data_IF_748634637540
#
_entry.id   IF_748634637540
#
_cell.length_a   1.000
_cell.length_b   1.000
_cell.length_c   1.000
_cell.angle_alpha   90.00
_cell.angle_beta   90.00
_cell.angle_gamma   90.00
#
_symmetry.space_group_name_H-M   'P 1'
#
loop_
_entity.id
_entity.type
_entity.pdbx_description
1 polymer ?
#
# COMPACT_ATOMS: atom_id res chain seq x y z
N UNK A 1 22.06 6.04 -11.27
CA UNK A 1 21.37 7.68 -11.64
C UNK A 1 21.85 8.27 -10.45
N UNK A 2 22.70 9.33 -10.77
CA UNK A 2 22.72 10.48 -9.61
C UNK A 2 21.87 10.37 -8.95
N UNK A 3 21.67 11.17 -7.86
CA UNK A 3 20.71 11.65 -6.98
C UNK A 3 20.22 13.26 -8.10
N UNK A 4 20.97 13.59 -8.23
CA UNK A 4 20.25 15.25 -8.87
C UNK A 4 19.72 14.79 -10.69
N UNK A 5 19.87 13.60 -10.67
CA UNK A 5 19.24 13.19 -12.39
C UNK A 5 17.72 12.62 -12.18
N UNK A 6 17.32 12.56 -10.75
CA UNK A 6 15.57 11.56 -10.28
C UNK A 6 15.12 12.76 -10.58
N UNK A 7 15.64 13.98 -9.91
CA UNK A 7 13.86 15.04 -10.12
C UNK A 7 13.93 15.86 -11.45
N UNK A 8 14.72 15.37 -12.75
CA UNK A 8 14.45 16.06 -14.06
C UNK A 8 13.72 15.97 -14.43
N UNK A 9 12.83 14.32 -14.64
CA UNK A 9 11.99 13.62 -15.20
C UNK A 9 10.85 12.98 -14.11
N UNK A 10 9.54 13.21 -14.11
CA UNK A 10 9.39 12.49 -13.06
C UNK A 10 8.66 10.93 -14.38
N UNK A 11 9.24 9.51 -13.84
CA UNK A 11 8.52 8.61 -14.66
C UNK A 11 7.21 8.30 -14.08
N UNK A 12 6.57 7.20 -15.22
CA UNK A 12 5.36 7.12 -15.60
C UNK A 12 5.19 6.01 -13.77
N UNK A 13 5.89 5.25 -13.62
CA UNK A 13 5.80 4.28 -12.04
C UNK A 13 6.06 5.67 -10.94
N UNK A 14 6.92 6.53 -11.13
CA UNK A 14 6.78 7.59 -10.04
C UNK A 14 5.67 8.59 -9.92
N UNK A 15 5.05 8.52 -10.98
CA UNK A 15 3.74 9.75 -10.93
C UNK A 15 2.42 8.51 -10.63
N UNK A 16 2.36 7.04 -11.20
CA UNK A 16 1.56 6.19 -10.40
C UNK A 16 1.75 6.16 -9.18
N UNK A 17 2.78 5.69 -8.76
CA UNK A 17 2.61 5.79 -7.24
C UNK A 17 2.64 6.81 -6.05
N UNK A 18 2.70 7.91 -7.00
CA UNK A 18 2.54 9.47 -5.96
C UNK A 18 0.83 9.76 -5.93
N UNK A 19 0.34 9.18 -7.31
CA UNK A 19 -1.47 8.88 -7.93
C UNK A 19 -2.00 8.43 -6.36
N UNK A 20 -1.64 6.94 -6.09
CA UNK A 20 -1.90 5.94 -5.37
C UNK A 20 -1.81 6.49 -3.79
N UNK A 21 -0.47 7.36 -3.46
CA UNK A 21 -0.65 7.47 -2.12
C UNK A 21 -1.42 8.48 -1.97
N UNK A 22 -1.32 9.19 -2.96
CA UNK A 22 -2.53 10.52 -2.60
C UNK A 22 -3.50 10.25 -3.24
N UNK A 23 -4.35 9.42 -3.67
CA UNK A 23 -5.83 8.80 -3.76
C UNK A 23 -6.02 8.49 -2.42
N UNK A 24 -5.33 7.83 -1.67
CA UNK A 24 -5.39 6.95 -1.08
C UNK A 24 -5.50 7.77 0.47
N UNK A 25 -4.64 8.82 1.01
CA UNK A 25 -4.59 9.30 1.88
C UNK A 25 -6.32 10.09 2.72
N UNK A 26 -6.90 10.77 1.79
CA UNK A 26 -8.30 11.39 1.95
C UNK A 26 -9.13 9.97 1.92
N UNK A 27 -9.06 9.16 1.64
CA UNK A 27 -10.21 8.45 1.51
C UNK A 27 -9.90 7.36 3.16
N UNK A 28 -8.57 7.03 3.50
CA UNK A 28 -7.89 6.62 4.79
C UNK A 28 -8.68 7.38 6.05
N UNK A 29 -8.67 9.02 5.46
CA UNK A 29 -8.82 9.77 6.66
C UNK A 29 -10.80 9.45 6.63
N UNK A 30 -11.38 9.71 5.38
CA UNK A 30 -12.39 9.03 5.83
C UNK A 30 -12.93 8.07 6.39
N UNK A 31 -12.10 7.35 6.78
CA UNK A 31 -12.15 5.92 7.16
C UNK A 31 -12.15 6.26 8.80
N UNK A 32 -11.10 6.92 9.15
CA UNK A 32 -10.94 7.20 10.17
C UNK A 32 -11.61 7.70 11.37
N UNK A 33 -12.31 9.25 10.52
CA UNK A 33 -12.90 10.26 10.89
C UNK A 33 -14.34 9.28 11.25
N UNK A 34 -14.85 8.57 10.50
CA UNK A 34 -16.42 7.76 10.95
C UNK A 34 -16.33 6.58 11.69
N UNK A 35 -15.04 6.53 12.08
CA UNK A 35 -14.89 5.21 13.80
C UNK A 35 -14.73 6.46 14.62
N UNK A 36 -13.75 7.23 14.80
CA UNK A 36 -13.24 8.19 15.60
C UNK A 36 -13.32 10.03 15.33
N UNK A 37 -13.20 10.83 15.81
CA UNK A 37 -13.10 11.98 15.94
C UNK A 37 -11.61 12.63 16.06
N UNK A 38 -10.35 12.05 15.63
CA UNK A 38 -9.23 12.34 16.14
C UNK A 38 -9.26 13.91 16.16
N UNK A 39 -8.33 14.65 17.21
CA UNK A 39 -7.98 16.12 16.84
C UNK A 39 -7.24 16.13 15.51
N UNK A 40 -6.04 15.43 15.21
CA UNK A 40 -5.77 15.69 14.38
C UNK A 40 -5.71 14.38 13.20
N UNK A 41 -5.10 14.15 11.83
CA UNK A 41 -5.10 12.82 10.93
C UNK A 41 -3.90 13.63 10.17
N UNK A 42 -2.16 12.83 10.86
CA UNK A 42 -1.13 13.13 9.93
C UNK A 42 -0.72 12.03 8.78
N UNK A 43 -0.26 12.79 7.58
CA UNK A 43 0.63 12.55 6.44
C UNK A 43 1.90 12.94 7.17
N UNK A 44 3.40 11.80 6.90
CA UNK A 44 3.78 11.83 7.04
C UNK A 44 5.10 10.81 5.92
N UNK A 45 5.68 12.30 5.58
CA UNK A 45 6.86 11.90 4.24
C UNK A 45 8.34 11.86 4.23
N UNK A 46 9.04 10.56 4.84
CA UNK A 46 10.53 10.70 5.88
C UNK A 46 11.22 11.00 4.29
N UNK A 47 11.04 10.82 3.17
CA UNK A 47 11.92 10.58 1.77
C UNK A 47 10.72 11.97 1.16
N UNK A 48 10.55 13.44 1.43
CA UNK A 48 9.56 13.97 0.84
C UNK A 48 10.00 14.29 -0.83
N UNK A 49 11.45 14.57 -0.80
CA UNK A 49 12.05 15.03 -1.99
C UNK A 49 11.93 16.13 -2.14
N UNK A 50 11.63 17.47 -3.62
CA UNK A 50 11.50 18.58 -3.57
C UNK A 50 10.66 19.33 -3.71
N UNK A 51 9.35 18.50 -3.98
CA UNK A 51 8.06 18.74 -4.01
C UNK A 51 7.65 18.68 -5.46
N UNK A 52 8.00 19.02 -6.34
CA UNK A 52 8.38 19.49 -7.77
C UNK A 52 9.90 18.67 -8.76
N UNK A 53 9.09 18.01 -9.83
CA UNK A 53 10.00 17.74 -10.82
C UNK A 53 10.68 18.97 -11.68
N UNK A 54 11.85 19.41 -12.28
CA UNK A 54 12.07 20.25 -12.68
C UNK A 54 10.90 20.48 -14.44
N UNK A 55 10.53 19.43 -14.72
CA UNK A 55 9.83 19.32 -15.68
C UNK A 55 8.30 20.00 -15.05
N UNK A 56 7.85 20.32 -13.99
CA UNK A 56 7.12 20.90 -13.18
C UNK A 56 5.72 20.36 -12.60
N UNK A 57 6.16 18.79 -12.96
CA UNK A 57 5.06 17.96 -12.24
C UNK A 57 5.38 17.72 -10.60
N UNK A 58 4.46 17.57 -9.97
CA UNK A 58 3.84 17.76 -8.56
C UNK A 58 4.17 16.05 -8.23
N UNK A 59 4.98 16.65 -7.04
CA UNK A 59 5.50 14.86 -6.47
C UNK A 59 4.43 14.77 -5.35
N UNK A 60 4.94 13.53 -4.62
CA UNK A 60 3.69 13.21 -3.32
C UNK A 60 3.32 14.10 -2.36
N UNK A 61 4.25 14.67 -1.41
CA UNK A 61 3.81 15.46 -1.07
C UNK A 61 2.37 16.61 -1.10
N UNK A 62 3.26 17.75 -2.63
CA UNK A 62 1.96 18.13 -3.46
C UNK A 62 0.75 17.62 -3.21
N UNK A 63 0.93 16.60 -4.02
CA UNK A 63 -0.47 15.92 -4.67
C UNK A 63 -1.47 15.47 -3.36
N UNK A 64 -0.71 14.76 -2.17
CA UNK A 64 -1.44 14.85 -0.90
C UNK A 64 -1.94 15.78 -0.47
N UNK A 65 -1.33 16.96 -0.41
CA UNK A 65 -1.83 18.38 0.23
C UNK A 65 -2.92 18.87 -0.87
N UNK A 66 -2.68 18.78 -2.15
CA UNK A 66 -3.89 19.10 -3.39
C UNK A 66 -5.26 18.45 -3.24
N UNK A 67 -5.07 17.06 -2.53
CA UNK A 67 -6.69 15.91 -2.73
C UNK A 67 -7.20 16.14 -1.48
N UNK A 68 -5.98 16.97 -0.42
CA UNK A 68 -6.88 17.09 1.50
C UNK A 68 -7.64 18.61 0.90
N UNK A 69 -7.20 19.16 -0.32
CA UNK A 69 -8.31 20.80 -0.09
C UNK A 69 -9.53 20.38 -0.75
N UNK A 70 -10.05 19.17 -1.16
CA UNK A 70 -11.23 18.88 -1.98
C UNK A 70 -12.11 18.51 -0.87
N UNK A 71 -11.67 18.78 0.53
CA UNK A 71 -12.71 18.09 1.73
C UNK A 71 -12.27 19.28 3.15
N UNK A 72 -13.17 20.16 3.32
CA UNK A 72 -13.04 20.97 4.40
C UNK A 72 -12.89 20.81 5.76
N UNK A 73 -12.99 19.32 5.98
CA UNK A 73 -12.47 18.66 7.22
C UNK A 73 -11.03 18.45 7.43
N UNK A 74 -10.90 17.63 5.99
CA UNK A 74 -9.27 17.39 5.94
C UNK A 74 -8.32 18.66 6.22
N UNK A 75 -8.43 20.17 5.44
CA UNK A 75 -8.09 21.29 5.44
C UNK A 75 -8.08 21.60 6.58
N UNK A 76 -8.90 21.12 7.91
CA UNK A 76 -8.87 21.74 9.09
C UNK A 76 -7.72 21.02 10.10
N UNK A 77 -7.84 19.74 9.93
CA UNK A 77 -7.79 18.67 11.10
C UNK A 77 -6.31 17.72 10.14
N UNK A 78 -5.95 17.95 8.84
CA UNK A 78 -4.39 17.51 8.73
C UNK A 78 -3.26 18.18 8.97
N UNK A 79 -2.27 17.26 9.22
CA UNK A 79 -1.00 17.68 9.61
C UNK A 79 0.17 17.06 8.89
N UNK A 80 0.50 17.78 7.58
CA UNK A 80 1.31 17.19 7.07
C UNK A 80 2.87 17.37 7.95
N UNK A 81 3.37 16.42 7.59
CA UNK A 81 5.21 16.36 8.34
C UNK A 81 5.73 15.41 7.25
N UNK A 82 7.06 16.70 7.07
CA UNK A 82 7.75 16.01 6.10
C UNK A 82 9.07 16.43 6.23
N UNK A 83 9.92 15.36 5.83
CA UNK A 83 11.48 15.08 5.98
C UNK A 83 11.77 14.87 4.49
N UNK A 84 13.22 15.82 4.75
CA UNK A 84 14.19 14.99 3.08
C UNK A 84 15.76 15.72 3.59
N UNK A 85 16.89 15.13 3.97
CA UNK A 85 18.08 15.52 4.37
C UNK A 85 18.37 16.29 3.41
N UNK A 86 18.11 16.46 2.04
CA UNK A 86 18.87 17.39 0.75
C UNK A 86 18.02 18.43 0.65
N UNK A 87 16.66 18.06 0.43
CA UNK A 87 15.56 19.06 -0.37
C UNK A 87 14.59 19.45 -0.02
N UNK A 88 14.64 19.58 1.66
CA UNK A 88 13.50 20.25 2.42
C UNK A 88 13.32 21.61 2.44
N UNK A 89 14.78 22.62 1.78
CA UNK A 89 14.19 24.04 1.62
C UNK A 89 13.19 24.11 0.46
N UNK A 90 13.76 23.50 -0.54
CA UNK A 90 13.02 23.53 -1.84
C UNK A 90 11.50 23.01 -2.11
N UNK A 91 11.31 22.19 -1.16
CA UNK A 91 10.58 21.73 -0.89
C UNK A 91 9.29 22.38 0.17
N UNK A 92 9.69 23.10 0.90
CA UNK A 92 9.16 24.59 1.87
C UNK A 92 9.02 25.43 0.74
N UNK A 93 9.53 25.75 0.03
CA UNK A 93 8.95 26.74 -1.05
C UNK A 93 8.27 26.21 -1.90
N UNK A 94 8.19 25.33 -3.19
CA UNK A 94 7.45 24.63 -3.47
C UNK A 94 5.82 24.60 -2.78
N UNK A 95 6.10 24.21 -1.70
CA UNK A 95 4.97 23.69 -0.71
C UNK A 95 3.88 24.41 -0.36
N UNK A 96 4.77 26.26 0.01
CA UNK A 96 4.72 27.35 0.40
C UNK A 96 3.47 28.02 -0.85
N UNK A 97 4.62 27.67 -2.33
CA UNK A 97 3.99 28.58 -2.67
C UNK A 97 2.44 27.81 -3.57
N UNK A 98 2.15 26.69 -3.70
CA UNK A 98 0.96 26.01 -4.02
C UNK A 98 -0.09 26.26 -3.09
N UNK A 99 0.48 26.55 -1.60
CA UNK A 99 -0.46 26.18 -0.32
C UNK A 99 0.22 27.18 0.35
N UNK A 100 -0.05 28.88 0.27
CA UNK A 100 0.26 29.46 1.01
C UNK A 100 -0.42 29.69 2.73
N UNK A 101 0.30 30.19 3.70
CA UNK A 101 -0.02 30.18 5.12
C UNK A 101 -1.86 30.29 5.17
N UNK A 102 -2.12 29.76 6.16
CA UNK A 102 -3.92 29.36 6.22
C UNK A 102 -4.38 28.90 5.19
N UNK A 103 -3.78 28.30 3.86
CA UNK A 103 -4.87 27.66 3.30
C UNK A 103 -4.78 25.97 4.06
N UNK A 104 -3.98 25.86 4.85
CA UNK A 104 -4.74 24.92 5.98
C UNK A 104 -4.44 25.03 7.31
N UNK A 105 -5.79 24.93 8.18
CA UNK A 105 -4.98 25.44 9.69
C UNK A 105 -4.55 24.70 10.25
N UNK A 106 -3.06 23.42 10.28
CA UNK A 106 -2.63 23.47 10.82
C UNK A 106 -1.00 23.29 9.98
N UNK A 107 -0.45 24.31 10.38
CA UNK A 107 0.89 24.54 9.91
C UNK A 107 1.55 23.13 9.26
N UNK A 108 1.86 22.79 7.99
CA UNK A 108 3.11 21.53 7.97
C UNK A 108 4.33 22.04 8.26
N UNK A 109 4.96 20.67 8.82
CA UNK A 109 6.44 21.08 9.63
C UNK A 109 7.38 20.26 8.70
N UNK A 110 8.35 20.91 8.47
CA UNK A 110 9.54 20.84 7.62
C UNK A 110 10.67 19.98 8.42
N UNK A 111 12.02 19.26 8.08
CA UNK A 111 12.89 18.70 8.34
C UNK A 111 13.89 18.13 7.78
N UNK A 112 15.16 18.52 7.86
CA UNK A 112 16.51 18.05 7.27
C UNK A 112 17.32 16.70 7.48
N UNK A 113 16.85 16.11 8.54
CA UNK A 113 17.42 14.94 9.04
C UNK A 113 17.89 13.59 8.79
N UNK A 114 18.49 13.11 8.87
CA UNK A 114 18.68 11.85 8.07
C UNK A 114 18.40 10.51 8.79
N UNK A 115 17.16 10.15 8.02
CA UNK A 115 16.71 8.91 9.05
C UNK A 115 17.27 7.84 9.46
N UNK A 116 17.17 7.55 10.54
CA UNK A 116 18.02 6.19 11.00
C UNK A 116 19.30 6.53 11.79
N UNK A 117 19.86 7.84 11.82
CA UNK A 117 20.99 8.63 12.55
C UNK A 117 20.43 9.48 13.44
N UNK A 118 19.03 10.17 13.18
CA UNK A 118 18.62 11.23 14.22
C UNK A 118 17.56 10.64 15.03
N UNK A 119 17.80 10.65 16.37
CA UNK A 119 17.51 10.00 17.32
C UNK A 119 15.77 10.22 17.42
N UNK A 120 15.28 11.53 17.72
CA UNK A 120 14.44 12.45 17.48
C UNK A 120 12.83 11.98 16.79
N UNK A 121 13.58 11.49 15.19
CA UNK A 121 12.22 11.08 14.60
C UNK A 121 12.33 9.41 14.69
N UNK A 122 12.94 8.89 15.21
CA UNK A 122 13.08 7.42 15.85
C UNK A 122 11.65 7.46 16.74
N UNK A 123 12.71 8.34 17.86
CA UNK A 123 11.58 8.43 18.92
C UNK A 123 10.06 9.06 18.82
N UNK A 124 10.04 10.04 17.92
CA UNK A 124 8.66 10.27 17.28
C UNK A 124 8.04 9.00 16.40
N UNK A 125 8.44 8.21 16.20
CA UNK A 125 7.76 7.08 15.25
C UNK A 125 7.36 6.19 16.48
N UNK A 126 8.45 5.76 17.07
CA UNK A 126 7.96 4.93 18.56
C UNK A 126 7.08 5.09 19.14
N UNK A 127 6.45 6.80 20.10
CA UNK A 127 6.19 6.99 20.59
C UNK A 127 4.52 6.53 20.86
N UNK A 128 4.48 5.50 21.81
CA UNK A 128 3.08 4.60 21.68
C UNK A 128 2.54 5.51 22.53
N UNK A 129 1.70 6.33 21.94
CA UNK A 129 0.46 6.84 22.47
C UNK A 129 -1.28 6.16 22.59
N UNK A 130 -1.20 5.07 22.06
CA UNK A 130 -2.92 4.20 21.90
C UNK A 130 -2.63 3.51 21.45
N UNK A 131 -2.34 2.52 22.07
CA UNK A 131 -2.95 1.12 21.10
C UNK A 131 -4.50 0.85 21.39
N UNK A 132 -5.46 1.12 21.67
CA UNK A 132 -6.67 1.63 21.39
C UNK A 132 -7.35 2.51 20.55
N UNK A 133 -8.81 2.71 20.29
CA UNK A 133 -9.40 3.72 19.38
C UNK A 133 -9.37 5.08 19.85
N UNK A 134 -8.64 5.42 21.17
CA UNK A 134 -8.33 7.23 21.44
C UNK A 134 -7.14 7.39 20.88
N UNK A 135 -6.65 6.81 20.17
CA UNK A 135 -5.50 7.47 19.19
C UNK A 135 -6.04 9.08 18.25
N UNK A 136 -5.79 10.15 19.38
CA UNK A 136 -6.15 11.61 18.84
C UNK A 136 -5.25 12.39 17.48
N UNK A 137 -4.24 11.53 17.21
CA UNK A 137 -3.78 11.49 15.93
C UNK A 137 -3.23 10.50 14.91
N UNK A 138 -4.02 9.53 14.65
CA UNK A 138 -3.70 8.89 13.61
C UNK A 138 -2.78 9.27 12.16
N UNK A 139 -2.06 8.71 11.71
CA UNK A 139 -1.01 8.82 10.70
C UNK A 139 -0.56 7.92 9.66
N UNK A 140 -0.81 8.40 8.70
CA UNK A 140 -0.05 7.61 7.63
C UNK A 140 1.25 8.04 7.21
N UNK A 141 2.30 6.73 7.34
CA UNK A 141 3.93 6.86 7.15
C UNK A 141 3.74 6.70 5.56
N UNK A 142 4.81 7.33 4.75
CA UNK A 142 4.97 7.00 3.39
C UNK A 142 6.49 7.04 3.67
N UNK A 143 7.29 6.26 3.11
CA UNK A 143 8.65 5.91 3.01
C UNK A 143 9.02 5.83 1.93
N UNK A 144 9.73 6.57 1.13
CA UNK A 144 10.34 5.81 -0.04
C UNK A 144 12.27 6.22 -0.36
N UNK A 145 12.35 5.21 0.32
CA UNK A 145 14.26 5.46 0.72
C UNK A 145 14.55 5.62 -0.56
N UNK A 146 15.93 5.93 -1.09
CA UNK A 146 16.93 5.90 -1.60
C UNK A 146 17.51 4.70 -1.81
N UNK A 147 17.75 4.35 -0.41
CA UNK A 147 17.86 3.20 0.18
C UNK A 147 17.90 2.66 1.44
N UNK A 148 18.13 1.48 2.20
CA UNK A 148 17.36 0.99 3.38
C UNK A 148 18.14 1.66 4.88
N UNK A 149 19.50 2.32 4.43
CA UNK A 149 20.11 2.47 5.63
C UNK A 149 19.41 3.11 6.70
N UNK A 150 18.87 2.91 8.16
CA UNK A 150 18.27 3.34 8.72
C UNK A 150 16.86 3.28 8.80
N UNK A 151 16.30 2.36 8.34
CA UNK A 151 15.08 1.60 8.08
C UNK A 151 15.01 0.68 9.06
N UNK A 152 14.15 0.68 10.16
CA UNK A 152 14.62 -0.26 11.31
C UNK A 152 12.63 -0.95 10.83
N UNK A 153 12.38 -1.98 10.76
CA UNK A 153 11.35 -2.63 10.25
C UNK A 153 10.76 -2.85 11.96
N UNK A 154 11.51 -3.24 13.17
CA UNK A 154 10.91 -2.72 14.68
C UNK A 154 10.50 -1.36 14.96
N UNK A 155 11.41 -0.35 14.71
CA UNK A 155 10.78 0.78 15.04
C UNK A 155 9.21 1.00 13.95
N UNK A 156 9.25 0.98 12.94
CA UNK A 156 8.28 0.83 12.02
C UNK A 156 6.90 -0.21 12.81
N UNK A 157 7.15 -0.84 12.92
CA UNK A 157 6.06 -1.97 13.96
C UNK A 157 5.26 -1.73 14.83
N UNK A 158 6.66 -0.63 15.64
CA UNK A 158 6.12 -0.15 16.90
C UNK A 158 4.96 1.52 16.55
N UNK A 159 5.09 1.88 15.55
CA UNK A 159 4.52 3.09 14.68
C UNK A 159 3.22 2.51 14.23
N UNK A 160 3.37 1.22 13.36
CA UNK A 160 2.23 0.42 13.38
C UNK A 160 1.35 -0.12 14.67
N UNK A 161 1.89 -0.32 15.63
CA UNK A 161 1.30 -0.86 16.72
C UNK A 161 -0.08 0.16 17.30
N UNK A 162 0.24 1.82 16.73
CA UNK A 162 -1.05 2.81 17.15
C UNK A 162 -1.85 2.52 16.15
N UNK A 163 -3.12 2.77 17.06
CA UNK A 163 -4.65 2.55 16.39
C UNK A 163 -4.87 3.09 15.34
N UNK A 164 -5.05 3.16 14.19
CA UNK A 164 -5.46 3.90 13.10
C UNK A 164 -4.03 4.18 12.07
N UNK A 165 -2.59 4.20 12.48
CA UNK A 165 -1.61 3.95 12.17
C UNK A 165 -1.36 3.29 10.82
N UNK A 166 -1.33 3.60 9.69
CA UNK A 166 -0.67 2.76 8.41
C UNK A 166 0.79 3.58 7.96
N UNK A 167 1.25 2.36 6.96
CA UNK A 167 2.66 2.43 6.47
C UNK A 167 2.36 2.15 4.89
N UNK A 168 2.84 2.96 4.17
CA UNK A 168 3.24 2.81 2.73
C UNK A 168 4.89 2.51 2.58
N UNK A 169 5.55 1.35 2.12
CA UNK A 169 6.73 1.28 2.08
C UNK A 169 7.00 1.16 0.75
N UNK A 170 8.02 1.88 -0.06
CA UNK A 170 8.44 1.34 -1.35
C UNK A 170 9.55 0.88 -1.05
N UNK A 171 9.56 -0.01 -2.38
CA UNK A 171 10.72 -1.59 -2.10
C UNK A 171 11.46 -1.51 -3.50
N UNK A 172 12.34 -1.45 -3.62
CA UNK A 172 13.57 -1.61 -4.68
C UNK A 172 14.08 -3.28 -4.42
N UNK A 173 13.56 -4.12 -4.88
CA UNK A 173 14.26 -5.71 -4.96
C UNK A 173 15.30 -5.71 -5.68
N UNK A 174 15.63 -5.11 -6.54
CA UNK A 174 17.19 -5.44 -7.02
C UNK A 174 18.52 -4.64 -6.29
N UNK A 175 17.75 -4.01 -5.19
CA UNK A 175 19.18 -3.96 -3.92
C UNK A 175 19.02 -4.69 -2.83
N UNK A 176 17.99 -4.74 -2.55
CA UNK A 176 17.92 -6.04 -1.90
C UNK A 176 18.01 -7.42 -1.67
N UNK A 177 17.90 -7.69 -2.95
CA UNK A 177 17.91 -9.28 -3.82
C UNK A 177 19.68 -9.45 -4.00
N UNK A 178 20.66 -8.39 -4.02
CA UNK A 178 21.96 -9.17 -3.94
C UNK A 178 22.24 -8.69 -2.40
N UNK A 179 21.86 -7.83 -1.89
CA UNK A 179 21.99 -7.30 -0.36
C UNK A 179 21.78 -8.36 0.58
N UNK A 180 20.98 -9.78 0.32
CA UNK A 180 20.47 -10.46 0.58
C UNK A 180 21.90 -11.59 0.69
N UNK A 181 22.37 -12.00 -0.56
CA UNK A 181 23.67 -12.90 -0.85
C UNK A 181 25.01 -11.96 -0.33
N UNK A 182 25.33 -11.09 -0.25
CA UNK A 182 26.18 -10.79 0.54
C UNK A 182 26.31 -10.23 2.45
N UNK A 183 27.68 -10.78 2.65
CA UNK A 183 27.77 -10.55 3.98
C UNK A 183 27.80 -9.37 5.01
N UNK A 184 28.22 -8.52 3.79
CA UNK A 184 28.32 -6.53 3.99
C UNK A 184 27.25 -6.03 4.52
N UNK A 185 25.88 -6.31 3.53
CA UNK A 185 24.85 -5.90 3.96
C UNK A 185 23.80 -6.60 5.26
N UNK A 186 24.50 -7.69 5.32
CA UNK A 186 23.74 -8.64 6.69
C UNK A 186 23.07 -7.99 7.64
N UNK A 187 23.87 -6.86 8.50
CA UNK A 187 23.38 -5.82 9.78
C UNK A 187 21.69 -4.92 8.63
N UNK A 188 22.32 -4.93 7.42
CA UNK A 188 21.61 -4.04 6.85
C UNK A 188 19.63 -4.69 6.42
N UNK A 189 20.32 -5.81 6.62
CA UNK A 189 18.87 -7.06 5.73
C UNK A 189 18.50 -7.57 7.01
N UNK A 190 19.17 -7.31 8.18
CA UNK A 190 18.65 -8.01 9.38
C UNK A 190 17.35 -6.86 9.97
N UNK A 191 17.84 -5.56 9.59
CA UNK A 191 17.27 -4.68 10.70
C UNK A 191 15.70 -4.39 9.58
N UNK A 192 16.10 -4.94 8.11
CA UNK A 192 14.60 -5.16 7.72
C UNK A 192 14.03 -6.21 7.62
N UNK A 193 14.49 -7.31 7.67
CA UNK A 193 14.60 -8.90 8.02
C UNK A 193 14.61 -9.64 9.37
N UNK A 194 14.36 -8.45 10.81
CA UNK A 194 14.79 -9.14 12.03
C UNK A 194 14.52 -10.52 12.05
N UNK A 195 12.97 -10.86 11.97
CA UNK A 195 12.79 -12.25 12.28
C UNK A 195 12.71 -13.38 11.22
N UNK A 196 12.44 -12.58 9.90
CA UNK A 196 13.08 -13.89 8.58
C UNK A 196 13.44 -13.50 7.78
N UNK A 197 15.04 -12.97 7.75
CA UNK A 197 16.30 -13.38 7.37
C UNK A 197 17.33 -14.86 7.04
N UNK A 198 16.86 -15.41 8.44
CA UNK A 198 18.05 -17.02 7.91
C UNK A 198 16.47 -17.86 7.49
N UNK A 199 15.22 -17.52 7.52
CA UNK A 199 14.35 -17.95 6.70
C UNK A 199 14.19 -18.10 4.89
N UNK A 200 14.69 -16.46 4.50
CA UNK A 200 14.41 -15.98 3.21
C UNK A 200 16.03 -16.68 2.71
N UNK A 201 16.75 -16.19 3.59
CA UNK A 201 18.15 -17.33 3.08
C UNK A 201 18.25 -18.84 2.90
N UNK A 202 17.34 -19.02 3.45
CA UNK A 202 17.39 -20.81 3.73
C UNK A 202 16.53 -21.51 2.82
N UNK A 203 14.93 -20.35 2.01
CA UNK A 203 14.24 -21.20 1.40
C UNK A 203 14.74 -21.82 0.35
N UNK A 204 14.23 -22.51 -0.83
CA UNK A 204 14.83 -22.92 -1.69
C UNK A 204 14.17 -22.30 -2.91
N UNK A 205 12.97 -22.14 -2.79
CA UNK A 205 12.58 -20.79 -4.11
C UNK A 205 13.41 -19.78 -3.86
N UNK A 206 13.98 -19.23 -3.44
CA UNK A 206 15.53 -18.12 -2.82
C UNK A 206 16.01 -18.35 -4.01
N UNK A 207 16.09 -19.57 -4.35
CA UNK A 207 16.89 -20.38 -5.17
C UNK A 207 16.62 -20.50 -6.45
N UNK A 208 15.34 -20.53 -6.83
CA UNK A 208 14.64 -21.28 -8.02
C UNK A 208 14.31 -19.66 -8.84
N UNK A 209 14.07 -19.08 -8.86
CA UNK A 209 13.41 -18.20 -10.31
C UNK A 209 13.66 -16.62 -9.54
N UNK A 210 13.95 -15.47 -10.32
CA UNK A 210 13.54 -14.03 -9.56
C UNK A 210 12.54 -13.96 -9.09
N UNK A 211 11.47 -14.26 -10.38
CA UNK A 211 10.23 -13.69 -9.43
C UNK A 211 10.07 -14.41 -8.19
N UNK A 212 10.08 -15.35 -7.95
CA UNK A 212 9.61 -16.64 -6.97
C UNK A 212 10.46 -15.96 -5.82
N UNK A 213 11.88 -15.60 -6.31
CA UNK A 213 12.50 -14.61 -5.12
C UNK A 213 12.07 -13.15 -4.66
N UNK A 214 11.52 -12.46 -5.42
CA UNK A 214 11.07 -11.31 -5.60
C UNK A 214 9.64 -11.30 -4.49
N UNK A 215 9.03 -12.19 -5.00
CA UNK A 215 7.62 -12.47 -4.21
C UNK A 215 7.81 -12.72 -2.66
N UNK A 216 9.31 -13.77 -2.51
CA UNK A 216 9.53 -14.27 -1.15
C UNK A 216 9.80 -13.17 -0.40
N UNK A 217 10.58 -12.07 -0.93
CA UNK A 217 10.95 -10.95 -0.42
C UNK A 217 9.64 -10.40 0.52
N UNK A 218 8.73 -9.81 -0.55
CA UNK A 218 7.94 -9.39 0.14
C UNK A 218 6.86 -9.89 1.02
N UNK A 219 6.45 -11.27 0.82
CA UNK A 219 5.89 -11.93 1.52
C UNK A 219 6.47 -11.90 2.97
N UNK A 220 7.80 -11.98 3.15
CA UNK A 220 8.40 -12.12 4.44
C UNK A 220 8.60 -10.72 4.73
N UNK A 221 8.52 -9.32 4.39
CA UNK A 221 8.69 -8.24 4.74
C UNK A 221 7.26 -7.79 5.37
N UNK A 222 5.68 -8.56 4.87
CA UNK A 222 4.37 -8.31 5.35
C UNK A 222 4.68 -9.35 6.71
N UNK A 223 4.81 -10.32 6.88
CA UNK A 223 5.32 -11.41 7.73
C UNK A 223 6.04 -10.91 9.08
N UNK A 224 7.05 -10.19 8.91
CA UNK A 224 7.84 -9.10 10.21
C UNK A 224 6.93 -8.43 10.88
N UNK A 225 5.93 -7.42 9.90
CA UNK A 225 4.91 -7.00 11.29
C UNK A 225 3.99 -7.79 12.50
N UNK A 226 3.81 -9.11 11.26
CA UNK A 226 2.82 -10.01 12.06
C UNK A 226 3.86 -10.36 13.36
N UNK A 227 4.84 -11.03 12.78
CA UNK A 227 5.75 -11.96 13.40
C UNK A 227 6.03 -10.31 15.18
N UNK A 228 6.71 -9.71 14.89
CA UNK A 228 7.12 -8.42 15.57
C UNK A 228 6.07 -8.21 16.61
N UNK A 229 4.65 -7.72 15.92
CA UNK A 229 2.99 -7.22 16.95
C UNK A 229 2.57 -8.47 17.65
N UNK A 230 2.72 -9.46 17.30
CA UNK A 230 1.78 -10.66 17.40
C UNK A 230 0.21 -10.58 17.21
N UNK A 231 -0.07 -9.68 16.55
CA UNK A 231 -0.96 -9.38 15.71
C UNK A 231 -1.00 -9.48 14.06
N UNK A 232 -2.40 -10.06 13.67
CA UNK A 232 -2.79 -9.67 12.45
C UNK A 232 -2.22 -8.26 11.75
N UNK A 233 -1.40 -8.38 10.69
CA UNK A 233 -1.30 -7.20 10.20
C UNK A 233 -1.21 -7.45 8.59
N UNK A 234 -2.60 -6.88 7.97
CA UNK A 234 -2.70 -6.91 6.46
C UNK A 234 -1.67 -6.22 5.65
N UNK A 235 -1.34 -6.66 4.89
CA UNK A 235 -0.30 -6.20 3.50
C UNK A 235 -0.32 -6.88 1.99
N UNK A 236 -0.38 -5.68 1.15
CA UNK A 236 -0.35 -5.92 -0.26
C UNK A 236 0.59 -5.36 -0.91
N UNK A 237 1.04 -5.50 -2.05
CA UNK A 237 1.71 -5.00 -2.87
C UNK A 237 1.48 -4.65 -4.06
N UNK A 238 1.76 -3.18 -4.81
CA UNK A 238 1.60 -3.00 -6.18
C UNK A 238 2.84 -2.93 -6.09
N UNK A 239 2.94 -3.68 -7.96
CA UNK A 239 4.67 -3.79 -8.61
C UNK A 239 4.39 -2.68 -9.92
N UNK A 240 5.57 -1.88 -9.63
CA UNK A 240 5.99 -1.55 -11.23
C UNK A 240 6.96 -2.42 -12.05
N UNK A 241 6.74 -2.45 -13.50
CA UNK A 241 7.33 -2.53 -14.48
C UNK A 241 7.59 -1.58 -15.46
N UNK A 242 9.29 -1.65 -15.36
CA UNK A 242 10.07 -0.43 -16.30
C UNK A 242 9.90 -1.00 -17.52
N UNK A 243 9.61 0.43 -18.78
CA UNK A 243 9.99 -0.36 -20.11
C UNK A 243 11.34 -1.27 -20.60
N UNK A 244 12.62 -0.67 -19.86
CA UNK A 244 14.06 -1.45 -20.17
C UNK A 244 14.19 -2.58 -19.20
N UNK A 245 13.29 -2.67 -18.90
CA UNK A 245 13.52 -4.46 -17.76
C UNK A 245 12.44 -5.37 -17.61
N UNK A 246 12.89 -6.64 -17.97
CA UNK A 246 12.12 -7.67 -18.62
C UNK A 246 11.56 -8.06 -16.97
N UNK A 247 12.39 -7.41 -15.94
CA UNK A 247 11.90 -7.94 -14.41
C UNK A 247 11.48 -6.94 -13.44
N UNK A 248 10.15 -6.60 -12.77
CA UNK A 248 9.65 -5.75 -11.97
C UNK A 248 10.95 -6.05 -10.67
N UNK A 249 10.76 -4.54 -10.62
CA UNK A 249 11.85 -4.01 -9.26
C UNK A 249 11.76 -3.34 -8.47
N UNK A 250 10.54 -2.63 -8.70
CA UNK A 250 9.73 -1.83 -7.63
C UNK A 250 8.30 -2.25 -7.04
N UNK A 251 8.13 -1.75 -5.63
CA UNK A 251 6.83 -2.18 -5.52
C UNK A 251 6.23 -1.06 -4.18
N UNK A 252 5.15 -1.01 -3.99
CA UNK A 252 4.55 -0.06 -2.87
C UNK A 252 3.90 -0.78 -1.96
N UNK A 253 4.43 -1.07 -0.78
CA UNK A 253 3.62 -2.49 0.12
C UNK A 253 3.00 -1.23 1.13
N UNK A 254 1.50 -1.61 1.56
CA UNK A 254 0.78 -0.94 1.97
C UNK A 254 0.91 -2.04 3.40
N UNK A 255 0.88 -1.26 4.48
CA UNK A 255 0.93 -1.98 6.00
C UNK A 255 -0.19 -1.36 6.74
N UNK A 256 -1.44 -2.28 7.20
CA UNK A 256 -2.32 -1.98 8.05
C UNK A 256 -2.66 -3.02 9.13
N UNK A 257 -3.48 -1.98 9.87
CA UNK A 257 -4.02 -3.13 11.19
C UNK A 257 -5.74 -3.28 10.70
N UNK A 258 -5.97 -2.32 10.29
CA UNK A 258 -7.56 -2.27 9.66
C UNK A 258 -8.18 -3.29 8.43
N UNK A 259 -8.72 -3.97 8.38
CA UNK A 259 -9.64 -4.37 7.52
C UNK A 259 -10.10 -3.35 6.25
N UNK A 260 -10.68 -2.28 6.71
CA UNK A 260 -10.93 -1.29 6.03
C UNK A 260 -10.08 -0.61 4.80
N UNK A 261 -8.81 -0.48 5.69
CA UNK A 261 -7.98 0.29 5.09
C UNK A 261 -7.04 -1.04 3.91
N UNK A 262 -7.68 -2.24 4.51
CA UNK A 262 -6.61 -3.22 3.38
C UNK A 262 -7.42 -3.41 1.98
N UNK A 263 -9.34 -3.36 2.26
CA UNK A 263 -9.89 -3.45 1.54
C UNK A 263 -10.03 -1.72 0.19
N UNK A 264 -9.70 -1.09 1.04
CA UNK A 264 -9.93 0.51 0.64
C UNK A 264 -8.12 0.44 -0.75
N UNK A 265 -7.50 -0.06 0.12
CA UNK A 265 -5.74 -0.10 -0.91
C UNK A 265 -5.84 -1.19 -2.39
N UNK A 266 -6.29 -2.54 -1.73
CA UNK A 266 -6.68 -3.30 -3.00
C UNK A 266 -7.85 -2.69 -4.16
N UNK A 267 -8.71 -1.98 -3.44
CA UNK A 267 -9.64 -1.22 -4.63
C UNK A 267 -9.27 -0.12 -5.27
N UNK A 268 -7.87 0.54 -4.78
CA UNK A 268 -7.09 1.82 -5.29
C UNK A 268 -6.37 0.57 -6.48
N UNK A 269 -5.02 0.11 -5.83
CA UNK A 269 -4.51 -0.49 -6.61
C UNK A 269 -4.89 -1.44 -7.81
N UNK A 270 -6.36 -2.10 -7.92
CA UNK A 270 -7.19 -2.33 -8.88
C UNK A 270 -7.68 -1.39 -9.91
N UNK A 271 -7.52 -0.66 -9.51
CA UNK A 271 -7.80 0.87 -10.42
C UNK A 271 -6.63 1.51 -11.05
N UNK A 272 -5.60 1.15 -10.79
CA UNK A 272 -3.99 1.78 -11.36
C UNK A 272 -3.51 0.77 -11.90
N UNK A 273 -3.43 -0.54 -11.67
CA UNK A 273 -3.36 -1.70 -12.20
C UNK A 273 -3.57 -1.62 -13.93
N UNK A 274 -2.74 -2.17 -14.79
CA UNK A 274 -2.73 -1.96 -15.96
C UNK A 274 -2.95 -3.50 -17.04
N UNK A 275 -2.09 -4.52 -16.00
CA UNK A 275 -1.76 -5.71 -16.48
C UNK A 275 -2.83 -6.80 -15.51
N UNK A 276 -3.37 -7.23 -16.14
CA UNK A 276 -4.41 -8.42 -15.77
C UNK A 276 -3.52 -9.48 -15.28
N UNK A 277 -3.25 -9.69 -13.77
CA UNK A 277 -2.71 -10.26 -12.99
C UNK A 277 -3.84 -11.75 -12.62
N UNK A 278 -3.39 -13.02 -12.31
CA UNK A 278 -4.29 -13.90 -11.64
C UNK A 278 -3.48 -13.77 -9.85
N UNK A 279 -4.94 -13.74 -9.50
CA UNK A 279 -4.61 -13.55 -8.00
C UNK A 279 -4.69 -14.78 -7.32
N UNK A 280 -3.91 -15.52 -7.38
CA UNK A 280 -4.07 -17.12 -7.04
C UNK A 280 -3.49 -17.11 -5.41
N UNK A 281 -3.19 -15.47 -4.12
CA UNK A 281 -2.59 -15.24 -3.29
C UNK A 281 -1.42 -14.97 -3.44
N UNK A 282 -0.72 -14.98 -4.34
CA UNK A 282 0.56 -14.80 -4.72
C UNK A 282 1.34 -13.80 -5.29
N UNK A 283 0.22 -13.78 -6.04
CA UNK A 283 -0.07 -12.14 -7.51
C UNK A 283 -0.13 -10.98 -7.05
N UNK A 284 0.16 -9.73 -7.08
CA UNK A 284 0.69 -8.75 -6.51
C UNK A 284 -0.23 -7.81 -7.86
N UNK A 285 -0.79 -6.82 -8.02
CA UNK A 285 -1.26 -5.75 -8.80
C UNK A 285 -0.16 -5.30 -9.40
N UNK A 286 -0.23 -5.11 -10.67
CA UNK A 286 0.88 -4.69 -11.41
C UNK A 286 0.93 -3.74 -12.03
N UNK A 287 1.35 -2.48 -12.38
CA UNK A 287 1.35 -1.58 -13.37
C UNK A 287 2.55 -1.71 -14.80
N UNK A 288 2.51 -1.67 -15.82
CA UNK A 288 3.31 -2.28 -16.87
C UNK A 288 4.00 -1.19 -17.71
N UNK A 289 4.35 -0.43 -18.00
CA UNK A 289 4.70 0.50 -18.81
C UNK A 289 4.39 0.46 -20.56
N UNK A 290 5.09 -1.03 -20.26
CA UNK A 290 5.01 -1.49 -21.98
C UNK A 290 3.82 -1.63 -22.17
N UNK A 291 3.07 -1.85 -21.65
CA UNK A 291 1.60 -2.10 -21.66
C UNK A 291 0.99 -1.09 -22.42
N UNK A 292 1.12 0.51 -21.91
CA UNK A 292 0.94 1.44 -22.60
C UNK A 292 1.17 1.89 -23.65
N UNK A 293 2.94 1.19 -24.07
CA UNK A 293 3.43 1.59 -25.33
C UNK A 293 3.10 0.47 -26.17
N UNK A 294 2.95 -0.53 -25.87
CA UNK A 294 2.58 -1.67 -27.29
C UNK A 294 1.62 -2.63 -26.31
N UNK A 295 0.25 -1.90 -26.30
CA UNK A 295 -0.69 -3.09 -26.21
C UNK A 295 -0.77 -4.31 -26.34
N UNK A 296 -0.66 -5.31 -25.27
CA UNK A 296 -0.86 -7.01 -25.92
C UNK A 296 -2.36 -7.12 -26.22
N UNK A 297 -2.95 -7.47 -26.99
CA UNK A 297 -4.26 -7.88 -27.23
C UNK A 297 -4.13 -9.54 -26.86
N UNK A 298 -4.38 -9.86 -25.52
CA UNK A 298 -4.47 -10.67 -25.18
C UNK A 298 -5.48 -11.80 -25.52
N UNK A 299 -5.50 -12.58 -25.92
CA UNK A 299 -6.68 -14.15 -26.29
C UNK A 299 -7.26 -14.49 -25.08
N UNK A 300 -7.52 -14.25 -24.12
CA UNK A 300 -7.82 -14.48 -22.70
C UNK A 300 -7.73 -13.59 -21.79
N UNK A 301 -9.08 -13.30 -21.34
CA UNK A 301 -9.48 -11.90 -20.73
C UNK A 301 -9.25 -12.37 -18.84
N UNK A 302 -7.69 -11.99 -19.03
CA UNK A 302 -7.30 -12.32 -17.35
C UNK A 302 -8.06 -12.09 -15.96
N UNK A 303 -8.73 -10.50 -16.38
CA UNK A 303 -10.37 -10.63 -15.53
C UNK A 303 -11.01 -11.38 -15.21
N UNK A 304 -11.47 -11.52 -16.07
CA UNK A 304 -12.60 -12.84 -15.95
C UNK A 304 -12.10 -14.09 -15.15
N UNK A 305 -11.00 -14.50 -15.78
CA UNK A 305 -10.28 -15.87 -15.41
C UNK A 305 -10.39 -15.67 -13.45
N UNK A 306 -9.90 -14.14 -13.37
CA UNK A 306 -9.70 -14.43 -11.93
C UNK A 306 -11.03 -14.18 -11.37
N UNK A 307 -11.90 -13.42 -11.73
CA UNK A 307 -13.62 -13.98 -11.06
C UNK A 307 -13.72 -15.35 -11.01
N UNK A 308 -13.23 -16.22 -12.04
CA UNK A 308 -14.02 -17.50 -12.36
C UNK A 308 -12.96 -18.27 -11.10
N UNK A 309 -11.66 -18.01 -10.81
CA UNK A 309 -10.78 -18.47 -10.29
C UNK A 309 -11.75 -17.89 -8.63
N UNK A 310 -12.15 -16.51 -8.47
CA UNK A 310 -12.77 -16.37 -6.79
C UNK A 310 -14.00 -16.93 -7.04
N UNK A 311 -14.22 -17.10 -7.77
CA UNK A 311 -15.85 -18.22 -7.92
C UNK A 311 -16.13 -18.97 -7.42
N UNK A 312 -14.69 -20.18 -8.07
CA UNK A 312 -14.61 -21.45 -7.77
C UNK A 312 -14.18 -21.77 -6.26
N UNK A 313 -13.59 -20.68 -5.23
CA UNK A 313 -12.92 -20.34 -4.25
C UNK A 313 -13.78 -20.43 -3.04
N UNK A 314 -14.83 -19.32 -3.55
CA UNK A 314 -16.16 -18.84 -3.02
C UNK A 314 -16.88 -19.84 -2.69
N UNK A 315 -17.69 -20.63 -3.94
CA UNK A 315 -18.06 -21.88 -3.66
C UNK A 315 -17.61 -23.20 -3.10
N UNK A 316 -16.20 -23.63 -3.75
CA UNK A 316 -15.35 -24.82 -2.44
C UNK A 316 -15.79 -24.34 -1.07
N UNK A 317 -15.57 -23.12 -0.30
CA UNK A 317 -15.86 -22.71 0.79
C UNK A 317 -16.55 -22.34 1.79
N UNK A 318 -17.78 -21.97 0.90
CA UNK A 318 -19.03 -21.85 1.32
C UNK A 318 -20.15 -22.49 1.02
N UNK A 319 -20.35 -23.71 0.13
CA UNK A 319 -21.43 -24.98 -0.25
C UNK A 319 -21.77 -25.13 0.90
N UNK A 320 -22.78 -25.29 0.99
CA UNK A 320 -24.24 -25.65 1.63
C UNK A 320 -24.47 -24.66 2.87
N UNK A 321 -23.60 -23.46 2.56
CA UNK A 321 -23.56 -22.53 3.95
C UNK A 321 -24.79 -21.02 3.65
N UNK A 322 -25.49 -20.57 4.58
CA UNK A 322 -26.28 -19.59 4.42
C UNK A 322 -25.45 -18.71 4.91
N UNK A 323 -25.00 -17.54 4.05
CA UNK A 323 -24.15 -16.05 4.72
C UNK A 323 -24.06 -15.17 3.72
N UNK A 324 -24.45 -13.60 4.53
CA UNK A 324 -24.54 -12.26 3.93
C UNK A 324 -23.18 -12.66 2.79
N UNK A 325 -23.79 -11.43 1.82
CA UNK A 325 -22.73 -11.38 0.49
C UNK A 325 -21.62 -10.38 1.67
N UNK A 326 -21.88 -9.58 2.77
CA UNK A 326 -20.99 -8.62 3.58
C UNK A 326 -20.22 -9.45 4.33
N UNK A 327 -20.52 -10.71 5.40
CA UNK A 327 -19.89 -11.38 6.06
C UNK A 327 -18.95 -12.39 4.87
N UNK A 328 -19.57 -13.00 4.12
CA UNK A 328 -18.24 -13.09 2.99
C UNK A 328 -17.47 -12.46 2.64
N UNK A 329 -17.70 -11.38 2.47
CA UNK A 329 -16.50 -10.65 1.63
C UNK A 329 -15.56 -10.24 3.07
N UNK A 330 -16.19 -10.02 3.91
CA UNK A 330 -15.40 -9.51 5.45
C UNK A 330 -14.30 -10.97 5.89
N UNK A 331 -14.66 -12.02 5.56
CA UNK A 331 -14.27 -13.18 5.83
C UNK A 331 -13.15 -13.81 4.93
N UNK A 332 -13.87 -13.65 3.56
CA UNK A 332 -12.88 -14.38 2.83
C UNK A 332 -12.02 -13.41 1.93
N UNK A 333 -12.22 -11.83 2.06
CA UNK A 333 -11.12 -10.63 1.39
C UNK A 333 -9.60 -11.02 1.84
N UNK A 334 -9.43 -11.64 3.58
CA UNK A 334 -8.06 -11.47 3.74
C UNK A 334 -7.13 -12.68 3.18
N UNK A 335 -7.74 -13.25 2.46
CA UNK A 335 -6.75 -14.86 2.01
C UNK A 335 -6.41 -14.54 0.51
N UNK A 336 -6.65 -13.41 -0.08
CA UNK A 336 -6.26 -12.62 -1.21
C UNK A 336 -6.61 -11.22 -1.82
N UNK A 337 -5.70 -11.22 -2.79
CA UNK A 337 -6.04 -9.74 -3.18
C UNK A 337 -7.36 -9.48 -3.95
N UNK A 338 -7.89 -10.22 -3.61
CA UNK A 338 -9.40 -9.78 -4.75
C UNK A 338 -9.97 -8.46 -3.92
N UNK A 339 -10.28 -7.51 -4.78
CA UNK A 339 -11.26 -6.51 -4.43
C UNK A 339 -12.75 -6.41 -4.05
N UNK A 340 -13.43 -5.79 -3.64
CA UNK A 340 -15.09 -5.67 -3.53
C UNK A 340 -15.94 -6.31 -4.74
N UNK A 341 -15.32 -5.51 -6.13
CA UNK A 341 -15.75 -5.54 -7.22
C UNK A 341 -15.90 -6.80 -7.82
N UNK A 342 -15.06 -7.97 -7.48
CA UNK A 342 -14.17 -8.83 -7.98
C UNK A 342 -15.28 -10.11 -7.16
N UNK A 343 -15.79 -9.79 -5.75
CA UNK A 343 -16.55 -10.45 -5.24
C UNK A 343 -18.24 -10.63 -5.88
N UNK A 344 -18.70 -9.20 -6.15
CA UNK A 344 -19.75 -8.94 -6.72
C UNK A 344 -19.84 -9.43 -7.64
N UNK A 345 -19.12 -9.70 -8.78
CA UNK A 345 -18.78 -10.27 -9.97
C UNK A 345 -19.02 -11.35 -9.83
N UNK A 346 -18.41 -12.33 -8.99
CA UNK A 346 -17.94 -13.59 -8.53
C UNK A 346 -19.68 -13.73 -8.02
N UNK A 347 -19.71 -13.47 -7.23
CA UNK A 347 -21.61 -13.38 -6.36
C UNK A 347 -22.46 -13.76 -7.68
N UNK A 348 -22.39 -12.60 -8.45
CA UNK A 348 -23.49 -12.75 -9.83
C UNK A 348 -23.37 -13.87 -10.69
N UNK A 349 -22.08 -14.23 -11.35
CA UNK A 349 -22.08 -15.56 -11.69
C UNK A 349 -22.12 -16.89 -11.26
N UNK A 350 -22.13 -16.86 -9.71
CA UNK A 350 -22.93 -18.04 -9.21
C UNK A 350 -24.14 -18.52 -9.29
N UNK A 351 -25.14 -17.15 -8.92
CA UNK A 351 -26.69 -17.15 -8.90
C UNK A 351 -27.14 -17.37 -10.24
N UNK A 352 -26.10 -17.07 -11.35
CA UNK A 352 -26.63 -17.15 -13.01
C UNK A 352 -25.77 -18.82 -13.45
N UNK A 353 -25.30 -19.06 -12.93
CA UNK A 353 -25.13 -20.53 -12.88
C UNK A 353 -26.24 -21.72 -11.93
N UNK A 354 -26.97 -20.94 -11.13
CA UNK A 354 -27.54 -21.78 -10.55
C UNK A 354 -27.27 -22.29 -8.80
N UNK A 355 -25.98 -21.94 -9.34
CA UNK A 355 -25.43 -22.42 -7.68
C UNK A 355 -24.88 -21.74 -6.38
N UNK A 356 -25.81 -20.75 -6.58
CA UNK A 356 -26.15 -19.88 -5.38
C UNK A 356 -27.82 -18.84 -5.40
N UNK A 357 -28.37 -19.25 -4.52
CA UNK A 357 -29.60 -18.58 -4.23
C UNK A 357 -29.28 -17.12 -3.46
N UNK A 358 -29.62 -15.90 -4.36
CA UNK A 358 -29.43 -14.91 -3.49
C UNK A 358 -30.64 -13.82 -3.53
N UNK A 359 -30.78 -13.16 -2.48
CA UNK A 359 -31.87 -11.99 -2.19
C UNK A 359 -30.63 -10.90 -2.83
N UNK A 360 -31.46 -10.00 -3.09
CA UNK A 360 -31.11 -8.66 -3.57
C UNK A 360 -31.59 -7.48 -2.81
N UNK A 361 -30.83 -6.28 -2.23
CA UNK A 361 -31.41 -5.38 -1.90
C UNK A 361 -31.95 -4.33 -2.75
N UNK A 362 -33.25 -3.80 -2.54
CA UNK A 362 -33.79 -2.81 -3.98
C UNK A 362 -32.78 -1.81 -4.24
N UNK A 363 -32.94 -1.55 -5.72
CA UNK A 363 -32.49 -0.41 -6.49
C UNK A 363 -31.07 -0.32 -6.64
N UNK A 364 -30.10 -0.98 -5.55
CA UNK A 364 -28.55 -1.24 -5.87
C UNK A 364 -28.12 -1.94 -6.08
N UNK A 365 -28.54 -3.25 -6.72
CA UNK A 365 -28.50 -4.60 -7.22
C UNK A 365 -26.99 -5.16 -6.00
N UNK A 366 -27.73 -4.70 -4.72
CA UNK A 366 -26.32 -5.45 -3.72
C UNK A 366 -26.83 -7.01 -3.31
N UNK A 367 -26.29 -8.20 -2.58
CA UNK A 367 -26.63 -9.00 -2.64
C UNK A 367 -26.46 -8.96 -1.10
N UNK A 368 -27.55 -9.21 -0.16
CA UNK A 368 -28.34 -9.16 0.89
C UNK A 368 -27.82 -10.48 1.73
N UNK A 369 -28.28 -11.65 1.12
CA UNK A 369 -27.70 -12.97 1.15
C UNK A 369 -27.38 -13.79 0.14
N UNK A 370 -26.52 -14.89 0.68
CA UNK A 370 -26.48 -16.18 0.09
C UNK A 370 -26.65 -17.29 0.25
N UNK A 371 -27.24 -17.97 0.10
CA UNK A 371 -27.61 -19.56 0.31
C UNK A 371 -26.59 -20.66 -0.97
N UNK A 372 -25.25 -21.00 -0.32
CA UNK A 372 -24.89 -21.94 -1.50
C UNK A 372 -25.50 -23.22 -1.62
N UNK A 373 -26.38 -23.39 -2.51
CA UNK A 373 -26.56 -25.61 -2.68
C UNK A 373 -25.51 -25.87 -2.50
N UNK A 374 -25.98 -27.53 -2.30
CA UNK A 374 -25.28 -28.56 -2.63
C UNK A 374 -25.83 -28.86 -3.53
N UNK A 375 -24.67 -29.45 -4.58
CA UNK A 375 -25.40 -30.57 -5.53
C UNK A 375 -25.27 -32.12 -5.05
#
# INVERSE_FOLDING_TARGET
>A
MKENQFFEQQTMSSRIKASIVSEYFPKYCNIIINKHKPKELRYIDLFAGPGKYEDGNESTPLLVARNCLKNSFLQQHVRFIFNDNTYKEQLETNFMTEFPLGTFTINPFFSNRTVGEWKPITQYLIKSTHVGRCNESPALLFIDPFGYKGIETNVLAQFLQNWGNEIFLFINTKRIHPALENEKFEPLMRDLFPTTYETIKSDRKFKQSVSERLQLIIDNLGLEYQKILGTRVYYTAFRFQEEDIDTASHYIVHLTKGKRGFDLIKTIYNDFANVGTIFDGINTYTFDVKEIINPITELFDIGEQNIDNLKQAIYTSYCGKSISAFNLFEEHQITGNYCRSHYSKALRKLVSEGLLEASFTDNKNHLVSVLISKD
#
